data_IF_448763770400
#
_entry.id   IF_448763770400
#
_cell.length_a   1.000
_cell.length_b   1.000
_cell.length_c   1.000
_cell.angle_alpha   90.00
_cell.angle_beta   90.00
_cell.angle_gamma   90.00
#
_symmetry.space_group_name_H-M   'P 1'
#
loop_
_entity.id
_entity.type
_entity.pdbx_description
1 polymer ?
#
# COMPACT_ATOMS: atom_id res chain seq x y z
N UNK A 1 20.33 -7.11 -17.24
CA UNK A 1 20.17 -6.66 -15.49
C UNK A 1 19.95 -5.27 -15.66
N UNK A 2 21.08 -4.45 -15.50
CA UNK A 2 20.53 -3.11 -15.78
C UNK A 2 20.00 -2.13 -16.87
N UNK A 3 19.95 -2.79 -17.87
CA UNK A 3 19.35 -2.91 -19.51
C UNK A 3 17.89 -3.08 -19.00
N UNK A 4 17.28 -4.03 -18.55
CA UNK A 4 16.15 -4.39 -18.50
C UNK A 4 15.03 -3.22 -17.31
N UNK A 5 16.37 -3.13 -16.41
CA UNK A 5 15.77 -1.92 -15.20
C UNK A 5 15.68 -0.85 -16.00
N UNK A 6 16.60 -0.29 -16.63
CA UNK A 6 16.59 1.37 -17.91
C UNK A 6 15.14 0.83 -18.72
N UNK A 7 14.66 0.01 -19.06
CA UNK A 7 13.71 -0.47 -20.22
C UNK A 7 12.81 0.01 -19.32
N UNK A 8 12.43 -0.66 -18.05
CA UNK A 8 11.03 -0.61 -17.21
C UNK A 8 11.27 0.98 -17.07
N UNK A 9 12.12 1.68 -16.20
CA UNK A 9 12.12 2.91 -15.99
C UNK A 9 11.61 3.96 -17.19
N UNK A 10 12.21 3.60 -18.35
CA UNK A 10 12.14 4.29 -19.29
C UNK A 10 10.02 4.25 -19.50
N UNK A 11 9.20 3.25 -19.54
CA UNK A 11 8.42 2.90 -19.88
C UNK A 11 7.34 3.25 -19.10
N UNK A 12 7.89 3.33 -17.67
CA UNK A 12 7.05 4.26 -16.60
C UNK A 12 6.84 5.35 -16.78
N UNK A 13 7.62 6.43 -17.58
CA UNK A 13 7.77 7.80 -17.32
C UNK A 13 6.40 8.11 -18.47
N UNK A 14 5.39 7.32 -19.39
CA UNK A 14 4.50 8.21 -19.77
C UNK A 14 2.89 7.70 -18.52
N UNK A 15 3.19 6.78 -17.73
CA UNK A 15 2.39 6.85 -16.68
C UNK A 15 2.51 7.90 -15.60
N UNK A 16 3.65 8.14 -14.88
CA UNK A 16 4.31 9.26 -14.06
C UNK A 16 3.63 10.41 -15.31
N UNK A 17 3.47 11.08 -16.07
CA UNK A 17 2.95 12.18 -17.11
C UNK A 17 1.51 11.90 -16.73
N UNK A 18 1.05 10.62 -17.02
CA UNK A 18 -0.33 10.53 -16.86
C UNK A 18 -1.21 11.21 -15.47
N UNK A 19 -0.10 9.96 -14.44
CA UNK A 19 -0.54 10.49 -13.31
C UNK A 19 -0.65 12.36 -12.85
N UNK A 20 0.52 12.50 -13.31
CA UNK A 20 1.34 14.14 -13.00
C UNK A 20 0.19 14.79 -13.45
N UNK A 21 -0.64 14.65 -14.72
CA UNK A 21 -1.76 15.56 -15.37
C UNK A 21 -2.73 15.37 -14.77
N UNK A 22 -3.38 13.87 -14.46
CA UNK A 22 -4.48 13.84 -13.81
C UNK A 22 -4.58 14.14 -12.10
N UNK A 23 -3.52 14.46 -11.60
CA UNK A 23 -3.52 15.37 -9.91
C UNK A 23 -3.76 16.75 -10.13
N UNK A 24 -2.63 16.86 -11.19
CA UNK A 24 -3.02 18.25 -11.67
C UNK A 24 -4.11 19.00 -11.46
N UNK A 25 -4.58 18.30 -12.51
CA UNK A 25 -6.27 18.89 -13.22
C UNK A 25 -7.00 18.52 -12.19
N UNK A 26 -7.33 17.34 -11.20
CA UNK A 26 -7.90 17.22 -10.04
C UNK A 26 -8.15 18.18 -9.39
N UNK A 27 -6.78 18.77 -8.97
CA UNK A 27 -7.02 19.91 -7.93
C UNK A 27 -7.75 21.02 -8.62
N UNK A 28 -7.51 21.39 -10.17
CA UNK A 28 -8.35 22.35 -10.60
C UNK A 28 -9.78 21.89 -11.07
N UNK A 29 -10.26 21.02 -10.97
CA UNK A 29 -11.80 21.19 -10.53
C UNK A 29 -12.12 20.91 -9.39
N UNK A 30 -11.44 21.09 -8.08
CA UNK A 30 -11.78 20.85 -6.39
C UNK A 30 -13.07 22.22 -6.74
N UNK A 31 -14.12 22.52 -6.35
CA UNK A 31 -14.61 23.39 -6.20
C UNK A 31 -13.92 24.97 -4.58
N UNK A 32 -13.53 25.45 -5.29
CA UNK A 32 -12.92 26.95 -4.60
C UNK A 32 -12.22 28.16 -5.05
N UNK A 33 -11.68 29.02 -4.37
CA UNK A 33 -10.99 29.14 -4.91
C UNK A 33 -9.35 28.91 -3.54
N UNK A 34 -8.25 28.79 -4.20
CA UNK A 34 -6.85 28.44 -3.47
C UNK A 34 -6.61 29.46 -2.79
N UNK A 35 -6.86 30.56 -2.97
CA UNK A 35 -6.09 32.18 -2.79
C UNK A 35 -7.11 31.66 -1.34
N UNK A 36 -8.80 32.15 -1.91
CA UNK A 36 -9.34 31.90 -0.10
C UNK A 36 -9.07 31.21 0.59
N UNK A 37 -8.51 30.21 0.58
CA UNK A 37 -8.09 28.87 1.65
C UNK A 37 -6.64 29.08 2.35
N UNK A 38 -6.27 30.14 1.55
CA UNK A 38 -4.81 30.41 1.68
C UNK A 38 -4.51 31.77 2.77
N UNK A 39 -5.46 32.47 2.52
CA UNK A 39 -5.96 33.85 3.04
C UNK A 39 -6.46 33.35 4.61
N UNK A 40 -7.81 32.33 4.62
CA UNK A 40 -7.97 31.90 6.16
C UNK A 40 -9.08 33.24 5.79
N UNK A 41 -9.23 33.63 7.48
CA UNK A 41 -10.01 34.70 7.95
C UNK A 41 -9.96 36.08 7.44
N UNK A 42 -8.59 36.20 6.93
CA UNK A 42 -8.28 37.91 6.73
C UNK A 42 -8.18 37.56 5.44
N UNK A 43 -9.48 38.54 4.28
CA UNK A 43 -9.80 38.62 3.53
C UNK A 43 -9.08 40.07 2.22
N UNK A 44 -8.18 40.29 3.15
CA UNK A 44 -7.20 41.40 2.26
C UNK A 44 -7.23 41.35 1.16
N UNK A 45 -7.62 42.33 0.01
CA UNK A 45 -7.26 42.10 -0.85
C UNK A 45 -6.11 42.29 -1.45
N UNK A 46 -5.05 42.92 -1.06
CA UNK A 46 -4.01 42.80 -1.14
C UNK A 46 -2.88 41.38 -0.79
N UNK A 47 -3.15 41.13 -0.20
CA UNK A 47 -2.85 40.06 0.34
C UNK A 47 -3.36 38.58 -0.60
N UNK A 48 -4.46 38.82 -0.85
CA UNK A 48 -4.90 37.77 -2.32
C UNK A 48 -4.40 37.61 -3.17
N UNK A 49 -3.90 39.06 -3.76
CA UNK A 49 -3.26 39.38 -4.60
C UNK A 49 -1.91 39.41 -5.24
N UNK A 50 -1.03 39.65 -4.03
CA UNK A 50 0.17 38.89 -3.55
C UNK A 50 0.19 37.34 -3.60
N UNK A 51 -0.79 36.77 -3.01
CA UNK A 51 -0.87 35.13 -2.86
C UNK A 51 -0.72 34.33 -4.47
N UNK A 52 -1.79 35.21 -5.35
CA UNK A 52 -2.37 34.89 -6.77
C UNK A 52 -1.06 34.93 -7.33
N UNK A 53 -0.09 36.26 -7.49
CA UNK A 53 1.11 36.50 -8.28
C UNK A 53 2.09 35.65 -7.29
N UNK A 54 2.59 35.20 -6.00
CA UNK A 54 3.42 34.62 -5.46
C UNK A 54 3.27 33.42 -6.35
N UNK A 55 2.06 32.28 -5.97
CA UNK A 55 2.16 31.17 -6.59
C UNK A 55 1.47 31.23 -8.06
N UNK A 56 1.67 32.27 -9.09
CA UNK A 56 1.02 32.18 -10.35
C UNK A 56 -0.26 32.00 -11.04
N UNK A 57 -1.04 31.81 -10.20
CA UNK A 57 -2.13 31.67 -10.07
C UNK A 57 -3.38 31.66 -11.05
N UNK A 58 -2.89 33.03 -11.75
CA UNK A 58 -3.63 33.71 -12.89
C UNK A 58 -2.69 33.28 -14.27
N UNK A 59 -1.81 32.44 -14.37
CA UNK A 59 -1.09 31.84 -15.40
C UNK A 59 -1.92 31.17 -15.98
N UNK A 60 -1.56 30.71 -17.65
CA UNK A 60 -2.09 29.68 -18.06
C UNK A 60 -2.58 28.32 -18.20
N UNK A 61 -3.05 27.55 -17.65
CA UNK A 61 -3.45 26.28 -17.48
C UNK A 61 -2.10 25.48 -17.51
N UNK A 62 -1.72 25.23 -18.69
CA UNK A 62 -0.73 24.49 -19.02
C UNK A 62 0.88 25.13 -18.64
N UNK A 63 1.10 26.65 -18.57
CA UNK A 63 2.25 27.09 -17.89
C UNK A 63 2.44 26.70 -16.35
N UNK A 64 1.00 26.90 -15.94
CA UNK A 64 1.19 26.45 -14.33
C UNK A 64 1.67 25.08 -14.40
N UNK A 65 1.04 23.81 -15.22
CA UNK A 65 1.57 22.59 -14.87
C UNK A 65 2.90 22.68 -15.16
N UNK A 66 3.46 23.45 -16.16
CA UNK A 66 5.29 23.09 -16.39
C UNK A 66 6.14 23.43 -15.18
N UNK A 67 5.93 24.76 -14.77
CA UNK A 67 6.11 25.63 -13.69
C UNK A 67 6.54 24.24 -12.15
N UNK A 68 4.90 24.05 -12.07
CA UNK A 68 4.51 22.60 -11.09
C UNK A 68 5.72 21.56 -11.06
N UNK A 69 6.03 21.13 -12.71
CA UNK A 69 6.19 19.62 -13.13
C UNK A 69 8.11 20.35 -13.24
N UNK A 70 8.07 21.46 -13.38
CA UNK A 70 9.62 22.04 -12.94
C UNK A 70 10.02 21.61 -11.76
N UNK A 71 9.39 22.29 -10.48
CA UNK A 71 9.91 22.31 -9.66
C UNK A 71 10.03 21.18 -8.98
N UNK A 72 8.65 19.77 -8.89
CA UNK A 72 8.68 18.62 -8.40
C UNK A 72 10.08 17.81 -9.39
N UNK A 73 10.77 18.24 -10.35
CA UNK A 73 11.59 17.67 -10.52
C UNK A 73 13.61 17.96 -9.50
N UNK A 74 12.95 19.53 -9.46
CA UNK A 74 14.17 20.13 -8.42
C UNK A 74 14.15 19.73 -7.52
N UNK A 75 12.84 18.55 -6.98
CA UNK A 75 12.78 18.34 -5.46
C UNK A 75 11.68 19.17 -4.48
N UNK A 76 11.28 20.07 -5.31
CA UNK A 76 10.33 20.99 -4.40
C UNK A 76 8.73 20.67 -4.86
N UNK A 77 8.12 20.28 -4.00
CA UNK A 77 6.80 19.53 -3.75
C UNK A 77 5.83 20.92 -3.20
N UNK A 78 6.47 21.97 -2.90
CA UNK A 78 5.38 22.99 -2.25
C UNK A 78 5.63 23.23 -0.56
N UNK A 79 4.91 23.96 -0.34
CA UNK A 79 4.67 24.03 1.05
C UNK A 79 3.22 24.13 1.41
N UNK A 80 2.81 23.63 2.61
CA UNK A 80 1.44 22.80 3.09
C UNK A 80 0.82 24.06 3.72
N UNK A 81 -0.42 24.24 2.86
CA UNK A 81 -1.27 25.66 3.13
C UNK A 81 -1.51 25.65 5.05
N UNK A 82 -1.83 24.67 5.51
CA UNK A 82 -1.63 24.30 6.85
C UNK A 82 -0.84 24.23 7.61
N UNK A 83 0.46 23.74 7.71
CA UNK A 83 1.37 23.50 8.39
C UNK A 83 2.17 24.41 8.21
N UNK A 84 2.53 25.08 7.33
CA UNK A 84 3.71 25.61 6.82
C UNK A 84 5.02 25.42 6.37
N UNK A 85 4.65 23.84 6.31
CA UNK A 85 6.16 23.17 6.35
C UNK A 85 6.01 22.71 5.17
N UNK A 86 7.47 22.41 4.21
CA UNK A 86 7.79 21.63 3.04
C UNK A 86 7.19 20.12 2.94
N UNK A 87 6.22 19.99 1.87
CA UNK A 87 5.56 18.73 1.59
C UNK A 87 6.74 17.73 1.89
N UNK A 88 7.74 17.83 1.25
CA UNK A 88 8.64 16.81 1.31
C UNK A 88 9.51 16.30 3.19
N UNK A 89 9.32 17.17 4.06
CA UNK A 89 9.46 16.96 5.33
C UNK A 89 8.24 16.00 5.63
N UNK A 90 7.18 16.91 5.47
CA UNK A 90 5.82 15.87 5.78
C UNK A 90 5.92 14.38 5.19
N UNK A 91 5.94 14.19 3.89
CA UNK A 91 6.21 12.79 3.52
C UNK A 91 7.22 12.14 4.22
N UNK A 92 8.54 12.65 4.14
CA UNK A 92 9.31 12.04 4.76
C UNK A 92 9.09 11.11 6.38
N UNK A 93 7.94 12.46 7.06
CA UNK A 93 8.20 11.88 8.32
C UNK A 93 7.08 10.69 8.50
N UNK A 94 5.85 10.88 7.49
CA UNK A 94 4.74 10.03 7.44
C UNK A 94 4.57 8.78 6.70
N UNK A 95 5.55 8.68 5.51
CA UNK A 95 5.73 7.61 4.88
C UNK A 95 6.53 6.56 5.41
N UNK A 96 7.36 6.71 6.32
CA UNK A 96 8.10 5.41 7.06
C UNK A 96 6.46 4.61 7.94
N UNK A 97 6.15 5.47 8.76
CA UNK A 97 5.09 5.06 9.61
C UNK A 97 4.07 4.02 8.27
N UNK A 98 4.00 4.77 7.37
CA UNK A 98 2.53 3.85 6.46
C UNK A 98 3.34 2.59 6.21
N UNK A 99 4.61 2.50 5.99
CA UNK A 99 5.21 1.51 5.02
C UNK A 99 5.19 0.52 6.24
N UNK A 100 5.96 1.05 7.77
CA UNK A 100 5.90 0.14 9.17
C UNK A 100 5.02 -0.99 8.79
N UNK A 101 3.53 -0.27 8.80
CA UNK A 101 2.11 -0.88 9.36
C UNK A 101 1.91 -1.52 7.72
N UNK A 102 2.34 -1.32 6.39
CA UNK A 102 2.12 -2.01 5.69
C UNK A 102 3.09 -3.42 5.29
N UNK A 103 3.84 -3.25 5.80
CA UNK A 103 4.76 -4.26 5.73
C UNK A 103 4.51 -5.38 7.28
N UNK A 104 4.11 -4.71 8.73
CA UNK A 104 3.49 -5.71 9.55
C UNK A 104 2.27 -6.50 8.77
N UNK A 105 1.14 -5.53 7.90
CA UNK A 105 -0.01 -6.00 8.01
C UNK A 105 0.20 -7.10 6.35
N UNK A 106 1.17 -7.19 5.71
CA UNK A 106 1.39 -7.67 4.70
C UNK A 106 2.24 -9.67 5.34
N UNK A 107 3.04 -8.95 6.04
CA UNK A 107 4.23 -10.45 7.02
C UNK A 107 2.47 -11.03 7.82
N UNK A 108 1.70 -10.48 8.58
CA UNK A 108 0.43 -11.02 8.56
C UNK A 108 -0.04 -12.16 7.90
N UNK A 109 -0.83 -11.42 6.56
CA UNK A 109 -1.31 -11.95 5.16
C UNK A 109 -0.32 -12.95 5.09
N UNK A 110 0.78 -12.98 4.90
CA UNK A 110 1.71 -13.93 4.33
C UNK A 110 0.96 -15.71 5.08
N UNK A 111 1.73 -15.18 6.50
CA UNK A 111 2.15 -15.83 7.29
C UNK A 111 0.66 -16.69 7.78
N UNK A 112 -0.84 -15.70 7.26
CA UNK A 112 -1.80 -16.80 7.60
C UNK A 112 -2.29 -17.65 6.32
N UNK A 113 -2.50 -16.69 5.53
CA UNK A 113 -2.70 -17.12 4.35
C UNK A 113 -1.77 -17.93 3.25
N UNK A 114 -0.69 -18.23 2.86
CA UNK A 114 -0.36 -19.11 2.30
C UNK A 114 -0.06 -20.05 2.80
N UNK A 115 0.02 -20.58 4.31
CA UNK A 115 -0.67 -21.66 5.01
C UNK A 115 -1.17 -22.22 5.00
N UNK A 116 -2.40 -21.54 5.34
CA UNK A 116 -4.04 -22.00 4.92
C UNK A 116 -4.06 -22.38 3.63
N UNK A 117 -3.56 -21.53 2.60
CA UNK A 117 -3.90 -22.22 1.12
C UNK A 117 -3.15 -23.57 0.13
N UNK A 118 -2.08 -23.55 1.35
CA UNK A 118 -1.50 -25.14 0.99
C UNK A 118 -2.19 -26.08 1.58
N UNK A 119 -2.92 -25.74 3.06
CA UNK A 119 -3.08 -26.88 3.45
C UNK A 119 -4.85 -27.04 3.01
N UNK A 120 -5.48 -26.32 2.66
CA UNK A 120 -6.84 -26.27 2.22
C UNK A 120 -6.71 -26.78 0.77
N UNK A 121 -5.78 -26.66 -0.30
CA UNK A 121 -5.46 -26.96 -1.50
C UNK A 121 -4.83 -28.63 -1.64
N UNK A 122 -4.32 -28.93 -0.89
CA UNK A 122 -4.14 -30.55 -0.16
C UNK A 122 -4.96 -30.88 0.78
N UNK A 123 -5.97 -30.62 1.37
CA UNK A 123 -7.01 -31.07 2.16
C UNK A 123 -8.38 -30.98 1.01
N UNK A 124 -8.31 -30.49 -0.49
CA UNK A 124 -9.39 -30.52 -1.66
C UNK A 124 -10.48 -31.21 -1.03
N UNK A 125 -11.77 -30.50 -0.72
CA UNK A 125 -12.98 -31.44 -0.40
C UNK A 125 -13.56 -32.04 1.15
N UNK A 126 -12.10 -31.89 1.59
CA UNK A 126 -12.51 -32.12 3.29
C UNK A 126 -13.31 -31.01 4.04
N UNK A 127 -13.30 -31.00 5.13
CA UNK A 127 -14.23 -29.72 6.26
C UNK A 127 -13.20 -28.83 6.60
N UNK A 128 -11.78 -29.52 6.14
CA UNK A 128 -10.51 -28.14 6.37
C UNK A 128 -10.70 -27.43 5.63
N UNK A 129 -11.05 -27.71 4.06
CA UNK A 129 -10.69 -27.10 2.74
C UNK A 129 -12.36 -26.31 2.81
N UNK A 130 -13.33 -26.48 3.44
CA UNK A 130 -14.55 -25.58 3.47
C UNK A 130 -14.44 -24.86 4.68
N UNK A 131 -13.88 -25.27 5.84
CA UNK A 131 -13.67 -23.97 6.85
C UNK A 131 -13.03 -23.11 6.97
N UNK A 132 -11.44 -23.36 5.69
CA UNK A 132 -10.52 -21.88 5.29
C UNK A 132 -11.32 -21.48 4.28
N UNK A 133 -12.32 -21.68 3.61
CA UNK A 133 -12.67 -20.78 2.75
C UNK A 133 -13.91 -20.07 3.32
N UNK A 134 -14.54 -20.48 4.65
CA UNK A 134 -15.21 -19.64 5.14
C UNK A 134 -14.34 -18.47 5.94
N UNK A 135 -13.35 -19.20 6.73
CA UNK A 135 -12.57 -18.24 7.38
C UNK A 135 -11.85 -17.11 6.23
N UNK A 136 -11.50 -16.96 5.03
CA UNK A 136 -11.00 -16.62 4.38
C UNK A 136 -11.98 -15.77 3.82
N UNK A 137 -13.15 -15.97 3.23
CA UNK A 137 -14.44 -15.07 3.04
C UNK A 137 -14.92 -13.95 4.40
N UNK A 138 -14.70 -14.72 5.36
CA UNK A 138 -15.37 -13.85 6.34
C UNK A 138 -14.45 -12.78 6.82
N UNK A 139 -12.93 -13.05 6.56
CA UNK A 139 -11.94 -11.95 6.92
C UNK A 139 -11.83 -10.46 5.60
N UNK A 140 -12.27 -11.37 4.58
CA UNK A 140 -12.47 -10.50 3.19
C UNK A 140 -13.74 -9.51 3.51
N UNK A 141 -15.27 -9.95 3.72
CA UNK A 141 -16.42 -9.75 4.13
C UNK A 141 -16.31 -8.75 5.24
N UNK A 142 -15.57 -8.57 6.44
CA UNK A 142 -16.22 -7.85 7.21
C UNK A 142 -15.26 -6.50 6.94
N UNK A 143 -15.91 -5.85 7.56
CA UNK A 143 -15.25 -4.22 7.33
C UNK A 143 -14.14 -4.04 8.42
N UNK A 144 -13.08 -3.94 7.60
CA UNK A 144 -11.94 -3.12 8.58
C UNK A 144 -11.88 -2.55 9.75
N UNK A 145 -12.72 -1.11 9.41
CA UNK A 145 -13.25 -0.25 10.49
C UNK A 145 -13.47 -1.24 11.41
N UNK A 146 -15.02 -1.52 11.52
CA UNK A 146 -15.68 -2.38 12.17
C UNK A 146 -14.77 -3.35 13.10
N UNK A 147 -13.87 -4.62 12.53
CA UNK A 147 -13.17 -4.65 13.27
C UNK A 147 -11.92 -4.51 13.91
N UNK A 148 -11.75 -3.19 13.62
CA UNK A 148 -10.49 -2.45 14.54
C UNK A 148 -11.18 -1.95 15.87
N UNK A 149 -12.44 -1.48 15.77
CA UNK A 149 -13.41 -1.17 16.52
C UNK A 149 -13.39 -2.63 17.76
N UNK A 150 -13.90 -3.39 17.60
CA UNK A 150 -14.18 -4.62 17.84
C UNK A 150 -12.60 -5.17 18.81
N UNK A 151 -11.56 -4.86 18.10
CA UNK A 151 -10.10 -5.34 18.40
C UNK A 151 -9.98 -4.61 19.68
N UNK A 152 -10.00 -3.26 19.42
CA UNK A 152 -9.77 -1.79 20.78
C UNK A 152 -10.73 -2.42 21.76
N UNK A 153 -12.14 -2.57 21.46
CA UNK A 153 -12.94 -2.71 22.49
C UNK A 153 -12.43 -4.17 23.42
N UNK A 154 -11.84 -5.20 22.94
CA UNK A 154 -11.45 -6.40 23.18
C UNK A 154 -10.34 -6.34 23.75
N UNK A 155 -9.34 -6.07 23.24
CA UNK A 155 -7.88 -6.00 23.73
C UNK A 155 -7.59 -4.60 24.30
N UNK A 156 -7.45 -3.69 24.34
CA UNK A 156 -7.54 -2.35 24.71
C UNK A 156 -8.63 -1.72 26.13
N UNK A 157 -9.51 -2.13 25.97
CA UNK A 157 -10.81 -1.37 26.91
C UNK A 157 -11.04 -2.88 27.92
N UNK A 158 -11.19 -3.89 27.29
CA UNK A 158 -11.59 -5.30 28.46
C UNK A 158 -10.29 -5.23 29.21
N UNK A 159 -9.23 -5.87 27.99
CA UNK A 159 -8.24 -6.78 28.50
C UNK A 159 -7.16 -6.29 28.72
N UNK A 160 -6.78 -4.72 28.66
CA UNK A 160 -6.05 -3.78 28.94
C UNK A 160 -4.75 -4.68 28.29
N UNK A 161 -4.50 -5.24 27.25
CA UNK A 161 -3.45 -5.54 26.80
C UNK A 161 -2.96 -4.92 26.18
N UNK A 162 -3.41 -3.68 24.82
CA UNK A 162 -2.58 -3.07 23.80
C UNK A 162 -3.40 -1.82 24.13
N UNK A 163 -2.74 -1.07 23.74
CA UNK A 163 -2.93 0.59 23.68
C UNK A 163 -4.21 0.70 22.48
N UNK A 164 -5.50 1.16 22.44
CA UNK A 164 -6.44 1.64 21.68
C UNK A 164 -6.08 2.39 20.41
N UNK A 165 -5.11 3.19 20.33
CA UNK A 165 -4.71 4.60 19.36
C UNK A 165 -3.12 5.29 19.94
N UNK A 166 -2.71 5.22 19.20
CA UNK A 166 -1.46 5.80 18.73
C UNK A 166 -0.36 5.45 17.84
N UNK A 167 1.03 5.94 18.20
CA UNK A 167 1.74 5.21 17.53
C UNK A 167 3.28 5.43 17.96
N UNK A 168 4.35 4.72 17.98
CA UNK A 168 5.51 5.13 19.02
C UNK A 168 6.76 4.71 17.91
N UNK A 169 7.75 5.51 17.44
CA UNK A 169 8.18 5.23 16.77
C UNK A 169 9.23 3.86 16.94
N UNK A 170 9.38 3.11 15.89
CA UNK A 170 10.96 2.13 16.13
C UNK A 170 12.10 2.17 16.77
N UNK A 171 12.29 3.05 16.43
CA UNK A 171 13.80 3.84 17.04
C UNK A 171 13.88 4.83 18.08
N UNK A 172 12.44 4.44 18.93
CA UNK A 172 12.14 5.32 20.37
C UNK A 172 12.22 3.87 21.38
N UNK A 173 11.32 2.87 20.98
CA UNK A 173 11.24 1.74 21.64
C UNK A 173 10.40 0.91 20.29
N UNK A 174 10.84 -0.33 20.21
CA UNK A 174 10.24 -1.17 19.53
C UNK A 174 9.33 -1.68 19.93
N UNK A 175 9.33 -2.40 21.54
CA UNK A 175 7.94 -3.18 21.97
C UNK A 175 7.10 -2.08 22.15
N UNK A 176 6.99 -1.11 22.58
CA UNK A 176 5.76 -0.23 22.74
C UNK A 176 4.86 0.12 21.07
N UNK A 177 6.25 0.49 20.01
CA UNK A 177 5.69 0.50 18.67
C UNK A 177 5.10 -1.07 17.85
N UNK A 178 5.49 -2.07 18.26
CA UNK A 178 5.24 -3.15 18.25
C UNK A 178 3.53 -3.04 18.71
N UNK A 179 3.47 -3.51 19.62
CA UNK A 179 2.23 -2.61 20.10
C UNK A 179 1.04 -2.07 20.15
N UNK A 180 1.58 -1.05 19.75
CA UNK A 180 0.68 0.55 19.04
C UNK A 180 -0.03 -0.42 17.17
N UNK A 181 0.83 -1.42 17.16
CA UNK A 181 0.98 -1.74 15.60
C UNK A 181 0.27 -2.78 15.36
N UNK A 182 0.25 -3.82 16.23
CA UNK A 182 -0.31 -5.12 15.97
C UNK A 182 -1.42 -5.13 15.56
N UNK A 183 -2.41 -4.16 16.73
CA UNK A 183 -3.57 -4.73 16.43
C UNK A 183 -4.53 -3.74 15.20
N UNK A 184 -3.58 -3.07 14.19
CA UNK A 184 -4.48 -2.18 12.98
C UNK A 184 -3.08 -3.45 12.40
N UNK A 185 -2.70 -3.59 12.20
CA UNK A 185 -1.37 -4.65 11.05
C UNK A 185 -2.55 -5.65 11.02
N UNK A 186 -3.08 -6.40 12.23
CA UNK A 186 -3.81 -7.88 12.05
C UNK A 186 -5.01 -7.65 11.27
N UNK A 187 -6.17 -5.93 11.36
CA UNK A 187 -7.01 -5.67 10.93
C UNK A 187 -6.91 -5.75 9.46
N UNK A 188 -5.68 -4.96 8.56
CA UNK A 188 -5.32 -5.24 7.56
C UNK A 188 -5.14 -6.30 6.80
N UNK A 189 -4.05 -7.16 7.78
CA UNK A 189 -3.63 -8.77 7.06
C UNK A 189 -4.56 -9.38 7.48
N UNK A 190 -5.66 -10.07 7.78
CA UNK A 190 -6.99 -10.61 8.28
C UNK A 190 -7.54 -10.39 6.64
N UNK A 191 -8.24 -9.33 6.09
CA UNK A 191 -8.61 -9.59 4.74
C UNK A 191 -7.67 -9.64 3.36
N UNK A 192 -6.51 -8.98 3.63
CA UNK A 192 -5.43 -10.00 3.08
C UNK A 192 -5.05 -10.89 3.10
N UNK A 193 -5.22 -11.73 4.20
CA UNK A 193 -4.62 -13.20 4.46
C UNK A 193 -6.11 -14.02 3.40
N UNK A 194 -7.14 -13.41 3.35
CA UNK A 194 -7.89 -14.21 2.83
C UNK A 194 -7.80 -14.13 1.27
N UNK A 195 -7.40 -13.61 0.93
CA UNK A 195 -7.56 -12.96 -0.54
C UNK A 195 -5.82 -13.74 -0.93
N UNK A 196 -5.04 -14.27 -0.05
CA UNK A 196 -3.79 -14.67 -0.35
C UNK A 196 -3.99 -16.16 -0.32
N UNK A 197 -5.22 -16.81 0.75
CA UNK A 197 -5.29 -17.76 1.11
C UNK A 197 -6.03 -18.45 -0.41
N UNK A 198 -6.91 -17.88 -0.67
CA UNK A 198 -7.68 -18.21 -2.23
C UNK A 198 -6.50 -18.15 -3.19
N UNK A 199 -6.21 -17.06 -3.68
CA UNK A 199 -4.76 -17.51 -4.47
C UNK A 199 -4.49 -18.15 -4.28
N UNK A 200 -3.40 -18.75 -3.61
CA UNK A 200 -2.31 -19.90 -3.27
C UNK A 200 -3.06 -20.97 -3.50
N UNK A 201 -4.21 -21.38 -3.13
CA UNK A 201 -5.30 -22.55 -3.13
C UNK A 201 -5.18 -23.03 -4.51
N UNK A 202 -5.83 -21.73 -4.83
CA UNK A 202 -5.83 -21.70 -6.48
C UNK A 202 -4.57 -22.09 -7.87
N UNK A 203 -3.86 -21.94 -7.33
CA UNK A 203 -2.15 -22.05 -7.85
C UNK A 203 -1.64 -23.71 -7.26
N UNK A 204 -1.97 -23.63 -5.87
CA UNK A 204 -1.22 -24.90 -5.56
C UNK A 204 -2.28 -26.16 -5.99
N UNK A 205 -3.38 -26.10 -6.27
CA UNK A 205 -4.27 -26.84 -7.22
C UNK A 205 -3.86 -27.60 -8.69
N UNK A 206 -3.59 -26.31 -9.33
CA UNK A 206 -2.86 -25.99 -10.81
C UNK A 206 -1.81 -27.23 -10.68
N UNK A 207 -0.84 -26.49 -10.10
CA UNK A 207 0.15 -27.10 -9.57
C UNK A 207 0.10 -28.82 -9.56
N UNK A 208 -0.20 -29.14 -8.53
CA UNK A 208 -0.61 -30.43 -8.03
C UNK A 208 -1.39 -31.31 -8.91
N UNK A 209 -2.00 -30.88 -9.70
CA UNK A 209 -2.52 -31.71 -10.93
C UNK A 209 -1.34 -31.77 -12.33
N UNK A 210 -0.28 -31.24 -12.49
CA UNK A 210 0.65 -31.05 -13.40
C UNK A 210 1.66 -32.72 -13.71
N UNK A 211 2.35 -33.29 -14.24
CA UNK A 211 2.94 -34.22 -14.72
C UNK A 211 3.83 -34.88 -14.03
N UNK A 212 4.68 -33.23 -13.64
CA UNK A 212 6.16 -33.61 -12.88
C UNK A 212 6.05 -33.79 -11.65
N UNK A 213 4.62 -33.34 -10.98
CA UNK A 213 4.27 -33.70 -9.83
C UNK A 213 4.34 -35.05 -9.79
N UNK A 214 3.24 -35.57 -10.62
CA UNK A 214 2.87 -37.18 -10.82
C UNK A 214 4.26 -37.70 -10.58
N UNK A 215 5.52 -37.87 -11.20
CA UNK A 215 7.00 -38.19 -11.50
C UNK A 215 7.18 -37.87 -10.43
N UNK A 216 7.25 -36.93 -9.38
CA UNK A 216 7.69 -36.79 -8.35
C UNK A 216 7.53 -37.79 -7.30
N UNK A 217 5.62 -38.02 -7.48
CA UNK A 217 5.25 -39.19 -6.35
C UNK A 217 5.53 -40.32 -6.64
N UNK A 218 5.57 -40.69 -8.46
CA UNK A 218 5.90 -42.05 -8.71
C UNK A 218 7.46 -42.36 -8.19
N UNK A 219 8.30 -41.38 -7.98
CA UNK A 219 9.55 -41.44 -7.14
C UNK A 219 9.82 -42.10 -6.12
N UNK A 220 8.67 -41.75 -5.29
CA UNK A 220 8.90 -42.27 -3.75
C UNK A 220 8.68 -41.05 -3.23
N UNK A 221 8.97 -39.80 -3.29
CA UNK A 221 9.29 -38.38 -3.04
C UNK A 221 8.42 -38.37 -1.49
N UNK A 222 8.89 -37.85 -0.34
CA UNK A 222 7.74 -37.48 0.77
C UNK A 222 6.80 -36.78 0.32
N UNK A 223 5.81 -36.80 0.72
CA UNK A 223 4.41 -35.67 0.38
C UNK A 223 5.10 -33.99 0.55
N UNK A 224 5.68 -33.92 1.72
CA UNK A 224 6.14 -32.71 2.48
C UNK A 224 7.07 -32.18 0.79
N UNK A 225 7.59 -33.06 0.73
CA UNK A 225 9.03 -32.39 -0.38
C UNK A 225 8.25 -32.24 -1.40
N UNK A 226 7.00 -33.03 -1.79
CA UNK A 226 6.23 -32.78 -3.26
C UNK A 226 5.97 -31.71 -3.08
N UNK A 227 5.08 -31.11 -1.90
CA UNK A 227 4.50 -29.79 -1.97
C UNK A 227 5.01 -28.96 -1.59
N UNK A 228 6.19 -28.62 -0.75
CA UNK A 228 6.85 -27.68 -0.53
C UNK A 228 7.93 -27.29 -1.38
N UNK A 229 8.70 -28.54 -1.85
CA UNK A 229 9.84 -28.34 -2.77
C UNK A 229 9.59 -28.04 -4.44
N UNK A 230 8.15 -29.08 -4.69
CA UNK A 230 8.10 -29.04 -6.40
C UNK A 230 6.92 -28.38 -6.53
N UNK A 231 5.79 -28.66 -5.69
CA UNK A 231 4.61 -27.72 -5.94
C UNK A 231 4.38 -26.34 -5.66
N UNK A 232 4.92 -25.66 -4.53
CA UNK A 232 5.21 -24.83 -4.13
C UNK A 232 5.68 -23.65 -4.68
N UNK A 233 7.03 -24.15 -4.93
CA UNK A 233 8.20 -23.07 -5.87
C UNK A 233 7.86 -22.75 -7.24
N UNK A 234 6.62 -23.23 -8.02
CA UNK A 234 5.79 -22.87 -9.12
C UNK A 234 4.71 -22.52 -9.09
N UNK A 235 3.50 -22.56 -7.54
CA UNK A 235 2.74 -21.73 -6.69
C UNK A 235 2.92 -20.63 -6.78
N UNK A 236 4.55 -19.96 -6.35
CA UNK A 236 4.73 -18.80 -5.91
C UNK A 236 4.81 -18.18 -6.80
N UNK A 237 5.07 -18.17 -7.89
CA UNK A 237 4.99 -17.07 -9.17
C UNK A 237 3.66 -16.07 -9.03
N UNK A 238 2.65 -16.30 -9.33
CA UNK A 238 1.28 -15.74 -9.02
C UNK A 238 0.62 -15.23 -7.94
N UNK A 239 1.63 -15.58 -6.55
CA UNK A 239 1.52 -15.60 -5.14
C UNK A 239 2.36 -14.33 -5.46
N UNK A 240 3.51 -14.16 -5.56
CA UNK A 240 4.26 -12.80 -5.53
C UNK A 240 3.70 -11.68 -6.47
N UNK A 241 3.32 -12.18 -7.13
CA UNK A 241 2.32 -10.84 -8.29
C UNK A 241 1.37 -10.03 -7.64
N UNK A 242 0.53 -10.94 -6.74
CA UNK A 242 -0.39 -10.42 -5.86
C UNK A 242 0.06 -10.04 -4.69
N UNK A 243 1.34 -10.64 -4.08
CA UNK A 243 1.70 -9.81 -2.72
C UNK A 243 1.99 -8.20 -2.95
N UNK A 244 2.30 -8.19 -4.30
CA UNK A 244 2.73 -7.13 -4.72
C UNK A 244 2.01 -5.88 -4.84
N UNK A 245 0.89 -6.29 -5.40
CA UNK A 245 -0.43 -5.65 -5.69
C UNK A 245 -0.80 -5.29 -4.28
N UNK A 246 -1.24 -5.78 -3.31
CA UNK A 246 -1.62 -6.24 -2.19
C UNK A 246 -0.64 -5.01 -1.28
N UNK A 247 0.80 -5.08 -1.59
CA UNK A 247 1.68 -4.08 -0.86
C UNK A 247 1.23 -2.52 -1.35
N UNK A 248 1.10 -2.43 -3.08
CA UNK A 248 1.03 -1.33 -3.68
C UNK A 248 -0.43 -0.53 -2.93
N UNK A 249 -1.62 -1.48 -2.48
CA UNK A 249 -2.96 -0.94 -1.89
C UNK A 249 -3.19 -0.79 -0.68
N UNK A 250 -2.08 -1.20 0.33
CA UNK A 250 -1.73 -0.69 1.60
C UNK A 250 -0.72 0.84 1.42
N UNK A 251 -0.26 0.51 0.97
CA UNK A 251 0.50 2.62 0.41
C UNK A 251 -0.54 3.08 0.47
N UNK A 252 -1.32 2.87 -0.23
CA UNK A 252 -2.26 4.16 -1.03
C UNK A 252 -3.41 4.09 -0.12
N UNK A 253 -3.89 2.41 0.73
CA UNK A 253 -5.20 2.30 1.32
C UNK A 253 -5.41 2.11 2.53
N UNK A 254 -4.00 1.95 3.44
CA UNK A 254 -4.85 2.07 4.92
C UNK A 254 -5.10 3.08 5.86
N UNK A 255 -6.10 4.21 5.05
CA UNK A 255 -7.09 5.46 5.34
C UNK A 255 -7.96 5.20 6.52
N UNK A 256 -8.42 3.96 6.26
CA UNK A 256 -9.55 3.94 7.36
C UNK A 256 -8.99 3.25 8.74
N UNK A 257 -8.16 2.31 8.77
CA UNK A 257 -7.39 2.14 9.76
C UNK A 257 -6.24 3.07 10.19
N UNK A 258 -5.53 3.90 9.71
CA UNK A 258 -4.55 4.76 10.28
C UNK A 258 -5.62 6.16 11.06
N UNK A 259 -7.14 6.46 10.46
CA UNK A 259 -7.90 7.21 11.45
C UNK A 259 -8.58 6.28 12.68
N UNK A 260 -8.94 5.02 12.26
CA UNK A 260 -9.38 4.31 13.67
C UNK A 260 -8.63 3.77 14.80
N UNK A 261 -7.39 3.91 14.41
CA UNK A 261 -5.99 3.91 15.56
C UNK A 261 -5.36 5.08 15.55
N UNK A 262 -5.66 6.40 15.49
CA UNK A 262 -4.75 7.71 15.07
C UNK A 262 -3.30 7.58 15.22
N UNK A 263 -3.23 6.62 13.71
CA UNK A 263 -1.85 6.40 13.38
C UNK A 263 -1.18 7.71 12.28
N UNK A 264 -0.31 8.39 12.57
CA UNK A 264 0.13 9.73 11.73
C UNK A 264 0.47 9.07 10.04
N UNK A 265 -0.11 8.10 9.64
CA UNK A 265 0.39 8.25 8.43
C UNK A 265 0.00 8.69 7.27
N UNK A 266 0.46 8.47 5.96
CA UNK A 266 -0.42 8.47 4.72
C UNK A 266 -1.47 9.11 4.63
N UNK A 267 -2.23 7.93 5.01
CA UNK A 267 -4.08 7.57 4.51
C UNK A 267 -4.44 8.79 5.35
N UNK A 268 -4.07 8.80 6.44
CA UNK A 268 -4.61 9.96 7.95
C UNK A 268 -3.90 11.63 7.21
N UNK A 269 -2.86 11.88 6.34
CA UNK A 269 -2.27 12.87 6.16
C UNK A 269 -3.23 13.51 4.98
N UNK A 270 -3.57 12.42 3.83
CA UNK A 270 -4.15 12.56 2.19
C UNK A 270 -5.19 12.99 3.14
N UNK A 271 -6.41 12.52 3.99
CA UNK A 271 -7.92 12.77 3.74
C UNK A 271 -7.67 14.48 4.75
N UNK A 272 -6.77 14.42 5.65
CA UNK A 272 -6.72 15.80 6.23
C UNK A 272 -6.72 16.76 5.34
N UNK A 273 -5.48 16.26 4.25
CA UNK A 273 -4.86 17.43 3.57
C UNK A 273 -6.28 17.92 2.11
N UNK A 274 -7.44 16.46 2.15
CA UNK A 274 -8.30 16.85 1.60
C UNK A 274 -9.62 17.88 1.61
N UNK A 275 -9.98 17.86 2.91
CA UNK A 275 -10.57 18.11 3.77
C UNK A 275 -10.16 20.02 4.48
N UNK A 276 -9.26 19.86 4.28
CA UNK A 276 -8.52 21.61 4.76
C UNK A 276 -8.22 21.58 3.06
N UNK A 277 -8.57 21.81 2.33
CA UNK A 277 -8.03 21.67 0.67
C UNK A 277 -6.13 22.28 0.89
N UNK A 278 -5.64 21.70 1.16
CA UNK A 278 -3.69 21.78 1.41
C UNK A 278 -3.48 20.72 -0.19
N UNK A 279 -3.54 21.63 -1.21
CA UNK A 279 -3.15 21.03 -2.37
C UNK A 279 -1.97 20.42 -2.56
N UNK A 280 -1.17 21.49 -2.10
CA UNK A 280 0.20 20.89 -2.35
C UNK A 280 0.49 19.49 -1.77
N UNK A 281 0.35 19.02 -0.06
CA UNK A 281 -0.14 18.18 0.47
C UNK A 281 -0.63 16.64 -0.38
N UNK A 282 -1.83 16.98 -1.17
CA UNK A 282 -2.64 15.75 -2.08
C UNK A 282 -1.84 15.64 -3.09
N UNK A 283 -1.29 16.26 -3.81
CA UNK A 283 -0.43 16.46 -4.89
C UNK A 283 0.96 16.04 -4.81
N UNK A 284 1.75 15.46 -3.30
CA UNK A 284 2.84 15.13 -3.01
C UNK A 284 2.46 13.69 -2.57
N UNK A 285 1.18 13.86 -1.68
CA UNK A 285 1.01 11.91 -1.49
C UNK A 285 0.60 11.24 -2.78
N UNK A 286 -0.03 11.71 -4.07
CA UNK A 286 -0.80 10.87 -4.94
C UNK A 286 0.70 10.55 -5.57
N UNK A 287 1.66 11.75 -5.88
CA UNK A 287 2.73 11.49 -6.81
C UNK A 287 4.07 10.04 -6.00
N UNK A 288 3.97 10.10 -4.65
CA UNK A 288 4.72 9.62 -3.78
C UNK A 288 4.26 7.86 -3.91
N UNK A 289 3.01 8.28 -3.63
CA UNK A 289 1.94 6.87 -4.05
C UNK A 289 2.50 6.49 -5.26
N UNK A 290 2.35 7.52 -6.10
CA UNK A 290 2.53 6.74 -7.46
C UNK A 290 3.90 6.07 -8.24
N UNK A 291 4.91 6.72 -6.90
CA UNK A 291 6.03 6.37 -7.29
C UNK A 291 6.92 5.40 -6.80
N UNK A 292 5.96 5.11 -5.52
CA UNK A 292 6.81 3.65 -4.77
C UNK A 292 5.16 2.47 -5.32
N UNK A 293 4.86 3.10 -5.94
CA UNK A 293 3.80 1.69 -6.73
C UNK A 293 4.75 1.47 -7.98
N UNK A 294 5.22 2.01 -9.07
CA UNK A 294 6.37 1.91 -9.87
C UNK A 294 7.30 1.17 -9.31
N UNK A 295 8.12 1.71 -7.84
CA UNK A 295 8.94 1.18 -7.52
C UNK A 295 8.57 -0.19 -7.14
N UNK A 296 8.12 -0.51 -5.90
CA UNK A 296 7.16 -2.06 -6.50
C UNK A 296 7.03 -2.91 -7.19
N UNK A 297 6.21 -2.57 -8.72
CA UNK A 297 6.46 -3.34 -10.00
C UNK A 297 7.79 -3.35 -10.30
N UNK A 298 8.80 -2.33 -9.82
CA UNK A 298 9.77 -3.16 -10.65
C UNK A 298 10.69 -4.19 -9.49
N UNK A 299 10.54 -3.94 -8.32
CA UNK A 299 10.85 -4.88 -7.46
C UNK A 299 10.30 -6.37 -7.93
N UNK A 300 8.92 -6.69 -7.94
CA UNK A 300 8.25 -7.99 -8.28
C UNK A 300 8.89 -8.52 -9.65
N UNK A 301 9.16 -7.38 -10.47
CA UNK A 301 10.20 -7.89 -12.24
C UNK A 301 11.02 -8.14 -11.66
N UNK A 302 11.88 -7.77 -10.89
CA UNK A 302 13.20 -8.09 -10.52
C UNK A 302 13.20 -9.64 -9.66
N UNK A 303 12.19 -9.62 -8.70
CA UNK A 303 11.67 -10.85 -7.86
C UNK A 303 11.84 -12.28 -9.04
N UNK A 304 10.80 -12.21 -9.91
CA UNK A 304 10.58 -12.63 -10.81
C UNK A 304 11.39 -13.38 -11.33
N UNK A 305 12.28 -12.41 -11.83
CA UNK A 305 13.83 -12.96 -12.91
C UNK A 305 14.73 -13.78 -12.29
N UNK A 306 15.05 -13.32 -10.28
CA UNK A 306 15.48 -14.17 -9.45
C UNK A 306 15.03 -15.47 -9.19
N UNK A 307 13.63 -15.79 -8.92
CA UNK A 307 13.29 -16.92 -8.40
C UNK A 307 12.94 -18.28 -10.09
N UNK A 308 12.80 -17.39 -10.90
CA UNK A 308 12.47 -18.18 -12.50
C UNK A 308 13.83 -17.64 -13.69
N UNK A 309 14.80 -18.55 -13.34
CA UNK A 309 16.23 -18.20 -14.19
C UNK A 309 15.65 -18.04 -15.73
N UNK A 310 14.36 -19.43 -16.10
CA UNK A 310 13.99 -19.25 -17.70
C UNK A 310 13.49 -17.42 -18.55
N UNK A 311 13.15 -16.38 -17.32
CA UNK A 311 13.10 -14.90 -17.90
C UNK A 311 14.13 -14.38 -17.84
N UNK A 312 15.20 -14.86 -17.62
CA UNK A 312 16.90 -13.86 -17.74
C UNK A 312 17.26 -14.15 -19.10
N UNK A 313 16.76 -15.39 -20.10
CA UNK A 313 16.96 -15.27 -22.04
C UNK A 313 15.91 -14.45 -22.42
N UNK A 314 14.80 -14.06 -22.06
CA UNK A 314 14.02 -13.89 -22.77
C UNK A 314 14.23 -11.81 -22.54
#
# INVERSE_FOLDING_TARGET
MLMFILRRLLSSIPTLILVSLFVFTLQKLLPGDPVLAMAGEERDPAVMEYLRDKYRLDDPIPLQYLNWVGNVLTGDLGTSLRTEQPVTTLLASKLPVTIELAVLALLIALLIGIPTGIISAVRKGTAVDYGANVVALSGISIPHFWLGILLIMIFAVKLQWLPASGFVPMGEDFGQNLKTLILPAFVLGAGLSGILMRHTRSAMLEVLRTDYVRTARAKGLFPRTVILKHALRNALMPIITLTTLLFGELLGGAVLTEQVFSIPGFGKMIVDAVFNRDYAVVQGVVLCVAIGFLILNLLADVLYRLINPRLRTA
#
